data_IF_240739254823
#
_entry.id   IF_240739254823
#
_cell.length_a   1.000
_cell.length_b   1.000
_cell.length_c   1.000
_cell.angle_alpha   90.00
_cell.angle_beta   90.00
_cell.angle_gamma   90.00
#
_symmetry.space_group_name_H-M   'P 1'
#
loop_
_entity.id
_entity.type
_entity.pdbx_description
1 polymer ?
#
# COMPACT_ATOMS: atom_id res chain seq x y z
N UNK A 1 26.00 -16.06 -5.22
CA UNK A 1 25.24 -14.82 -4.82
C UNK A 1 23.67 -14.46 -5.85
N UNK A 2 22.78 -15.13 -5.87
CA UNK A 2 22.15 -15.14 -6.53
C UNK A 2 21.39 -13.73 -7.10
N UNK A 3 22.25 -13.11 -7.74
CA UNK A 3 21.50 -11.86 -8.32
C UNK A 3 20.13 -12.26 -9.05
N UNK A 4 19.13 -11.85 -8.68
CA UNK A 4 17.66 -11.93 -9.14
C UNK A 4 17.54 -10.81 -10.15
N UNK A 5 17.81 -10.83 -11.57
CA UNK A 5 17.81 -10.44 -12.73
C UNK A 5 16.81 -10.30 -12.95
N UNK A 6 15.33 -10.18 -12.20
CA UNK A 6 14.53 -9.44 -13.17
C UNK A 6 14.12 -8.48 -12.26
N UNK A 7 13.84 -6.87 -13.44
CA UNK A 7 13.12 -6.07 -12.81
C UNK A 7 12.38 -5.92 -11.56
N UNK A 8 12.67 -5.20 -10.93
CA UNK A 8 12.00 -5.14 -9.41
C UNK A 8 11.22 -3.58 -9.44
N UNK A 9 9.59 -3.83 -9.09
CA UNK A 9 8.52 -3.04 -9.18
C UNK A 9 8.45 -3.13 -7.54
N UNK A 10 8.65 -1.64 -7.00
CA UNK A 10 7.76 -1.24 -5.73
C UNK A 10 7.01 -0.59 -6.04
N UNK A 11 5.75 -1.11 -5.23
CA UNK A 11 4.34 -0.17 -4.90
C UNK A 11 4.48 0.11 -3.39
N UNK A 12 4.13 1.42 -3.67
CA UNK A 12 4.03 1.77 -2.14
C UNK A 12 2.40 2.20 -1.86
N UNK A 13 1.58 1.66 -1.05
CA UNK A 13 0.15 1.67 -0.53
C UNK A 13 -0.44 0.33 -1.05
N UNK A 14 -1.24 -0.50 -0.25
CA UNK A 14 -1.92 -1.44 -0.19
C UNK A 14 -3.35 -1.44 -0.62
N UNK A 15 -3.69 -0.06 -0.63
CA UNK A 15 -4.95 0.38 -1.33
C UNK A 15 -5.32 -0.11 -2.80
N UNK A 16 -7.05 0.46 -2.86
CA UNK A 16 -7.47 0.30 -4.29
C UNK A 16 -6.09 -0.48 -5.64
N UNK A 17 -5.16 0.89 -6.00
CA UNK A 17 -4.72 1.26 -6.51
C UNK A 17 -3.13 0.36 -6.31
N UNK A 18 -2.79 0.34 -5.59
CA UNK A 18 -1.43 -0.59 -5.72
C UNK A 18 -1.95 -2.22 -5.71
N UNK A 19 -2.73 -2.51 -4.85
CA UNK A 19 -3.14 -3.75 -4.84
C UNK A 19 -3.88 -4.20 -6.50
N UNK A 20 -4.73 -3.42 -7.13
CA UNK A 20 -4.78 -3.57 -8.24
C UNK A 20 -3.52 -3.85 -9.16
N UNK A 21 -2.77 -3.01 -9.30
CA UNK A 21 -1.34 -2.93 -10.07
C UNK A 21 -0.41 -4.30 -9.68
N UNK A 22 -0.37 -4.55 -8.74
CA UNK A 22 0.19 -6.11 -8.19
C UNK A 22 -0.60 -7.08 -8.49
N UNK A 23 -1.98 -7.33 -8.92
CA UNK A 23 -3.07 -8.23 -9.19
C UNK A 23 -2.48 -8.17 -11.05
N UNK A 24 -2.66 -7.21 -11.38
CA UNK A 24 -2.00 -6.85 -13.12
C UNK A 24 -0.56 -7.17 -13.74
N UNK A 25 0.21 -7.71 -12.67
CA UNK A 25 1.73 -7.57 -13.25
C UNK A 25 1.94 -9.16 -12.34
N UNK A 26 1.04 -10.10 -12.03
CA UNK A 26 1.12 -11.35 -11.44
C UNK A 26 1.56 -12.16 -12.39
N UNK A 27 1.64 -12.36 -13.69
CA UNK A 27 2.23 -13.07 -15.12
C UNK A 27 3.66 -12.55 -15.37
N UNK A 28 3.61 -11.68 -14.94
CA UNK A 28 4.73 -10.73 -15.60
C UNK A 28 6.03 -11.45 -15.29
N UNK A 29 7.22 -11.15 -16.09
CA UNK A 29 8.61 -11.87 -15.48
C UNK A 29 9.42 -10.61 -14.60
N UNK A 30 8.73 -10.00 -13.76
CA UNK A 30 9.11 -8.99 -12.93
C UNK A 30 9.25 -9.62 -11.36
N UNK A 31 9.84 -8.69 -11.02
CA UNK A 31 10.03 -9.00 -9.03
C UNK A 31 8.67 -7.49 -8.58
N UNK A 32 7.54 -8.07 -7.92
CA UNK A 32 6.62 -6.85 -7.08
C UNK A 32 7.28 -7.14 -5.76
N UNK A 33 7.54 -5.73 -5.17
CA UNK A 33 7.28 -5.49 -3.78
C UNK A 33 6.30 -4.27 -3.06
N UNK A 34 5.07 -4.79 -2.86
CA UNK A 34 4.18 -4.13 -2.29
C UNK A 34 4.29 -3.99 -0.80
N UNK A 35 4.79 -2.22 -0.60
CA UNK A 35 4.59 -1.70 0.77
C UNK A 35 3.69 -1.08 1.22
N UNK A 36 3.45 -1.21 2.50
CA UNK A 36 1.93 -0.89 3.27
C UNK A 36 2.08 -0.92 4.63
N UNK A 37 2.01 0.55 5.45
CA UNK A 37 2.05 0.41 7.03
C UNK A 37 0.95 -0.60 7.52
N UNK A 38 0.11 -0.84 6.67
CA UNK A 38 -1.15 -1.82 7.04
C UNK A 38 -0.92 -3.26 6.76
N UNK A 39 -1.32 -4.12 7.20
CA UNK A 39 -0.97 -5.48 6.71
C UNK A 39 -2.42 -6.00 6.19
N UNK A 40 -3.40 -5.55 6.03
CA UNK A 40 -4.53 -5.40 5.00
C UNK A 40 -4.92 -4.27 4.10
N UNK A 41 -5.83 -4.89 2.73
CA UNK A 41 -6.93 -4.17 2.60
C UNK A 41 -7.77 -3.26 2.75
N UNK A 42 -8.44 -2.43 3.27
CA UNK A 42 -9.45 -1.60 3.13
C UNK A 42 -10.39 -0.94 2.20
N UNK A 43 -11.74 -2.15 1.90
CA UNK A 43 -12.14 -1.73 1.42
C UNK A 43 -13.08 -0.47 1.61
N UNK A 44 -12.41 1.09 1.61
CA UNK A 44 -13.37 2.15 1.92
C UNK A 44 -14.56 2.31 1.09
N UNK A 45 -14.93 2.16 0.95
CA UNK A 45 -16.61 2.18 0.05
C UNK A 45 -17.59 1.53 1.27
N UNK A 46 -17.03 0.59 1.94
CA UNK A 46 -17.95 0.51 2.89
C UNK A 46 -17.57 1.04 4.60
N UNK A 47 -16.97 1.61 4.79
CA UNK A 47 -16.23 2.48 5.94
C UNK A 47 -17.46 3.06 6.87
N UNK A 48 -18.81 3.50 5.83
CA UNK A 48 -19.95 4.17 6.36
C UNK A 48 -20.96 3.32 7.16
N UNK A 49 -20.79 1.80 6.37
CA UNK A 49 -21.58 0.67 7.30
C UNK A 49 -20.67 0.17 8.17
N UNK A 50 -19.73 0.40 8.54
CA UNK A 50 -18.82 -0.06 9.78
C UNK A 50 -19.00 1.36 11.14
N UNK A 51 -19.08 2.68 10.53
CA UNK A 51 -19.50 3.89 11.17
C UNK A 51 -20.51 3.28 12.17
N UNK A 52 -22.00 3.73 11.42
CA UNK A 52 -23.35 3.07 11.45
C UNK A 52 -23.52 1.89 12.51
N UNK A 53 -22.51 1.08 12.36
CA UNK A 53 -22.53 -0.86 12.93
C UNK A 53 -23.30 -1.74 12.40
N UNK A 54 -23.43 -1.38 10.96
CA UNK A 54 -24.35 -2.36 10.03
C UNK A 54 -22.99 -3.68 9.42
N UNK A 55 -21.79 -3.40 9.62
CA UNK A 55 -20.90 -4.11 9.20
C UNK A 55 -19.72 -4.06 10.40
N UNK A 56 -18.78 -5.16 11.11
CA UNK A 56 -17.65 -4.94 11.54
C UNK A 56 -16.42 -4.72 10.87
N UNK A 57 -15.26 -4.29 11.23
CA UNK A 57 -13.97 -3.61 10.60
C UNK A 57 -13.84 -5.02 9.62
N UNK A 58 -13.62 -6.14 10.61
CA UNK A 58 -13.35 -7.41 9.93
C UNK A 58 -13.80 -7.65 8.27
N UNK A 59 -15.45 -7.49 8.15
CA UNK A 59 -15.82 -7.51 6.83
C UNK A 59 -15.45 -6.65 6.32
N UNK A 60 -14.81 -5.85 6.24
CA UNK A 60 -14.14 -4.86 5.51
C UNK A 60 -12.59 -4.64 4.86
N UNK A 61 -11.79 -5.26 5.88
CA UNK A 61 -10.31 -5.82 6.11
C UNK A 61 -9.85 -7.02 6.04
N UNK A 62 -9.28 -7.37 4.78
CA UNK A 62 -8.67 -8.20 4.12
C UNK A 62 -7.04 -8.22 3.86
N UNK A 63 -6.59 -9.52 4.45
CA UNK A 63 -5.26 -9.44 4.42
C UNK A 63 -4.38 -9.14 3.38
N UNK A 64 -3.67 -8.25 3.33
CA UNK A 64 -2.85 -8.42 1.69
C UNK A 64 -1.84 -9.29 1.20
N UNK A 65 -1.29 -10.50 2.16
CA UNK A 65 -0.80 -11.66 2.38
C UNK A 65 -1.66 -12.12 1.80
N UNK A 66 -3.03 -12.56 2.22
CA UNK A 66 -3.51 -13.04 1.93
C UNK A 66 -4.21 -13.11 0.33
N UNK A 67 -4.63 -11.88 -0.01
CA UNK A 67 -5.35 -11.54 -1.14
C UNK A 67 -4.21 -12.42 -2.25
N UNK A 68 -2.80 -11.48 -1.95
CA UNK A 68 -1.67 -11.95 -3.35
C UNK A 68 -0.75 -13.05 -2.86
N UNK A 69 -1.06 -13.89 -1.97
CA UNK A 69 -1.04 -15.37 -1.86
C UNK A 69 0.03 -16.01 -3.14
N UNK A 70 -1.34 -16.13 -4.09
CA UNK A 70 -1.05 -16.82 -5.35
C UNK A 70 -0.47 -16.09 -6.44
N UNK A 71 0.57 -14.92 -6.53
CA UNK A 71 0.89 -14.27 -6.51
C UNK A 71 2.99 -14.83 -6.60
N UNK A 72 2.94 -15.46 -7.09
CA UNK A 72 4.26 -16.07 -6.67
C UNK A 72 5.44 -14.99 -6.78
N UNK A 73 5.55 -13.72 -7.84
CA UNK A 73 6.41 -12.92 -8.20
C UNK A 73 6.23 -11.32 -7.07
N UNK A 74 5.53 -11.66 -6.33
CA UNK A 74 4.67 -10.38 -5.36
C UNK A 74 4.94 -10.89 -3.88
N UNK A 75 6.16 -9.94 -3.53
CA UNK A 75 6.31 -10.03 -1.92
C UNK A 75 5.15 -8.89 -1.35
N UNK A 76 4.90 -8.85 -0.36
CA UNK A 76 4.19 -7.87 0.88
C UNK A 76 4.89 -7.61 1.88
N UNK A 77 5.07 -6.19 1.92
CA UNK A 77 6.50 -5.52 3.03
C UNK A 77 5.77 -4.64 4.23
N UNK A 78 5.50 -5.15 5.44
CA UNK A 78 4.79 -4.32 6.41
C UNK A 78 5.72 -2.98 6.97
N UNK A 79 6.02 -1.89 6.46
CA UNK A 79 6.51 -1.45 6.58
C UNK A 79 6.12 0.30 6.33
N UNK A 80 6.72 1.51 6.75
CA UNK A 80 6.44 2.83 6.84
C UNK A 80 7.45 3.39 5.82
N UNK A 81 6.80 3.66 4.54
CA UNK A 81 7.72 4.56 3.54
C UNK A 81 7.43 5.94 4.04
N UNK A 82 8.56 6.64 4.23
CA UNK A 82 8.63 8.06 5.07
C UNK A 82 9.46 9.44 3.58
N UNK A 83 10.17 8.49 3.19
CA UNK A 83 10.33 9.30 1.50
C UNK A 83 10.65 8.55 0.53
N UNK A 84 11.45 9.22 -0.74
CA UNK A 84 11.77 8.84 -2.19
C UNK A 84 13.32 9.52 -2.49
N UNK A 85 13.89 8.54 -2.60
CA UNK A 85 15.09 9.38 -3.50
C UNK A 85 15.45 8.82 -4.66
N UNK A 86 14.78 9.36 -5.81
CA UNK A 86 14.90 9.32 -7.38
C UNK A 86 15.95 9.13 -7.71
N UNK A 87 16.95 9.78 -7.52
CA UNK A 87 18.09 9.79 -8.32
C UNK A 87 18.98 8.19 -7.99
N UNK A 88 18.68 7.88 -6.23
CA UNK A 88 19.87 6.67 -6.21
C UNK A 88 18.55 5.72 -7.07
N UNK A 89 17.19 5.52 -6.92
CA UNK A 89 15.91 4.99 -7.16
C UNK A 89 16.02 4.40 -6.09
N UNK A 90 15.64 4.78 -4.69
CA UNK A 90 15.48 3.79 -3.68
C UNK A 90 14.12 4.55 -2.81
N UNK A 91 13.23 3.63 -2.28
CA UNK A 91 12.08 4.15 -1.25
C UNK A 91 12.94 4.36 0.00
N UNK A 92 12.67 5.42 0.78
CA UNK A 92 13.01 5.58 2.22
C UNK A 92 12.37 5.07 3.05
N UNK A 93 12.55 3.78 3.88
CA UNK A 93 11.47 3.46 4.94
C UNK A 93 12.02 4.07 6.39
N UNK A 94 11.30 3.97 7.12
CA UNK A 94 11.25 4.45 8.72
C UNK A 94 12.22 3.19 9.34
N UNK A 95 12.83 2.20 8.64
CA UNK A 95 13.72 1.48 9.55
C UNK A 95 14.82 0.83 8.31
N UNK A 96 14.80 1.70 7.14
CA UNK A 96 15.93 1.32 6.11
C UNK A 96 15.86 1.78 4.57
N UNK A 97 15.84 0.98 3.58
CA UNK A 97 15.79 1.62 2.41
C UNK A 97 15.49 0.47 1.31
N UNK A 98 15.10 0.40 0.09
CA UNK A 98 14.74 -0.55 -0.65
C UNK A 98 14.96 0.57 -2.40
N UNK A 99 15.48 -0.44 -2.85
CA UNK A 99 15.93 -0.12 -4.58
C UNK A 99 14.68 -0.58 -5.29
N UNK A 100 14.74 0.17 -6.42
CA UNK A 100 13.38 -0.23 -7.39
C UNK A 100 14.09 0.18 -8.81
N UNK A 101 13.69 -0.48 -9.86
CA UNK A 101 13.68 -0.30 -10.98
C UNK A 101 12.85 0.82 -11.62
N UNK A 102 11.51 -0.07 -11.01
CA UNK A 102 10.31 0.89 -11.45
C UNK A 102 9.09 1.13 -10.27
N UNK A 103 8.97 2.14 -9.93
CA UNK A 103 8.41 2.81 -8.62
C UNK A 103 6.99 2.77 -9.03
N UNK A 104 5.60 2.43 -8.20
CA UNK A 104 4.16 2.78 -8.67
C UNK A 104 3.88 3.46 -6.98
N UNK A 105 3.31 4.96 -7.53
CA UNK A 105 2.95 5.56 -6.18
C UNK A 105 1.41 5.33 -5.84
N UNK A 106 1.30 4.45 -4.64
CA UNK A 106 -0.91 4.41 -4.92
C UNK A 106 -0.49 4.87 -3.03
N UNK A 107 -0.77 5.53 -2.65
CA UNK A 107 -0.55 6.52 -1.08
C UNK A 107 -2.15 5.94 -0.90
N UNK A 108 -3.22 6.30 -2.01
CA UNK A 108 -3.66 7.30 -1.74
C UNK A 108 -3.91 8.23 -1.27
N UNK A 109 -4.79 9.16 -0.80
CA UNK A 109 -5.93 10.53 -0.03
C UNK A 109 -5.53 10.65 1.59
N UNK A 110 -5.07 11.96 2.03
CA UNK A 110 -5.37 12.03 3.81
C UNK A 110 -6.83 13.20 3.76
N UNK A 111 -7.40 13.47 4.76
CA UNK A 111 -8.38 14.10 4.27
C UNK A 111 -7.50 15.95 4.68
N UNK A 112 -8.42 16.70 4.16
CA UNK A 112 -7.57 18.43 4.15
C UNK A 112 -9.40 18.97 4.50
N UNK A 113 -8.32 19.41 6.05
CA UNK A 113 -9.12 20.80 6.20
C UNK A 113 -9.17 22.07 5.97
N UNK A 114 -8.77 22.40 4.45
CA UNK A 114 -8.87 23.43 3.96
C UNK A 114 -8.14 24.97 4.98
N UNK A 115 -7.03 24.55 5.61
CA UNK A 115 -6.45 25.64 6.69
C UNK A 115 -7.09 25.42 7.88
N UNK A 116 -8.02 24.48 8.48
CA UNK A 116 -8.52 24.56 9.62
C UNK A 116 -8.79 23.14 10.23
N UNK A 117 -7.23 22.80 10.90
CA UNK A 117 -6.79 21.58 11.20
C UNK A 117 -7.52 21.53 12.60
N UNK A 118 -7.65 22.48 13.39
CA UNK A 118 -8.47 21.85 14.58
C UNK A 118 -9.94 21.32 14.43
N UNK A 119 -10.19 21.38 12.52
CA UNK A 119 -11.78 20.67 12.84
C UNK A 119 -11.27 19.18 13.04
N UNK A 120 -10.46 18.59 12.89
CA UNK A 120 -9.82 17.32 13.16
C UNK A 120 -10.19 16.53 14.13
N UNK A 121 -10.08 17.57 15.32
CA UNK A 121 -10.50 17.20 16.95
C UNK A 121 -12.45 16.58 16.89
N UNK A 122 -13.00 17.42 15.65
CA UNK A 122 -14.80 17.13 15.83
C UNK A 122 -14.69 16.69 14.87
N UNK A 123 -14.26 16.87 13.69
CA UNK A 123 -15.01 16.31 12.50
C UNK A 123 -13.40 15.12 12.13
N UNK A 124 -13.58 13.89 12.78
CA UNK A 124 -12.46 12.81 12.21
C UNK A 124 -12.73 12.68 11.17
N UNK A 125 -12.04 12.37 9.89
CA UNK A 125 -12.36 11.24 8.90
C UNK A 125 -12.84 10.13 9.27
N UNK A 126 -13.27 9.02 8.18
CA UNK A 126 -13.42 7.86 8.00
C UNK A 126 -12.44 6.99 7.92
#
# INVERSE_FOLDING_TARGET
>A
MIQNDKHHIVIIGGGFGGLYAAKALKNENVNVTVIDRRNFHLFQPLLYQVATGGLSPGDIASPLRGILSAHKNTSVLKAEVIDIDPEAKEVVLRDGRLHYDTLVVATGVSHHYFGNEQWAEYAPGL
#
